data_IF_902458843838
#
_entry.id   IF_902458843838
#
_cell.length_a   1.000
_cell.length_b   1.000
_cell.length_c   1.000
_cell.angle_alpha   90.00
_cell.angle_beta   90.00
_cell.angle_gamma   90.00
#
_symmetry.space_group_name_H-M   'P 1'
#
loop_
_entity.id
_entity.type
_entity.pdbx_description
1 polymer ?
#
# COMPACT_ATOMS: atom_id res chain seq x y z
N UNK A 1 7.60 -12.85 5.78
CA UNK A 1 6.23 -12.72 4.46
C UNK A 1 5.35 -12.18 4.84
N UNK A 2 5.23 -11.22 6.13
CA UNK A 2 4.19 -9.93 6.10
C UNK A 2 4.02 -9.20 5.20
N UNK A 3 5.32 -8.63 4.41
CA UNK A 3 5.18 -7.42 3.31
C UNK A 3 4.43 -8.57 1.83
N UNK A 4 4.55 -9.45 1.62
CA UNK A 4 3.93 -10.67 0.19
C UNK A 4 2.69 -10.74 0.74
N UNK A 5 2.06 -10.97 2.05
CA UNK A 5 0.86 -10.79 2.36
C UNK A 5 0.32 -9.47 2.08
N UNK A 6 0.70 -8.30 2.50
CA UNK A 6 0.12 -7.21 2.87
C UNK A 6 0.30 -6.93 1.08
N UNK A 7 1.48 -6.85 0.62
CA UNK A 7 1.03 -6.58 -1.00
C UNK A 7 0.19 -7.04 -1.93
N UNK A 8 -0.10 -9.03 -1.59
CA UNK A 8 -0.74 -9.19 -2.48
C UNK A 8 -2.37 -9.08 -1.49
N UNK A 9 -2.74 -8.48 -0.31
CA UNK A 9 -4.04 -7.31 -0.13
C UNK A 9 -4.62 -6.10 -0.65
N UNK A 10 -3.15 -5.42 -0.34
CA UNK A 10 -3.75 -4.22 -1.25
C UNK A 10 -3.25 -4.34 -3.05
N UNK A 11 -3.04 -5.53 -3.41
CA UNK A 11 -3.24 -5.53 -4.67
C UNK A 11 -4.58 -5.79 -5.55
N UNK A 12 -5.76 -6.22 -4.67
CA UNK A 12 -7.21 -6.01 -4.76
C UNK A 12 -7.38 -4.15 -5.01
N UNK A 13 -7.34 -3.66 -4.53
CA UNK A 13 -6.95 -2.21 -4.83
C UNK A 13 -6.86 -1.83 -6.32
N UNK A 14 -5.89 -2.35 -7.12
CA UNK A 14 -5.69 -2.20 -8.38
C UNK A 14 -6.82 -2.69 -9.01
N UNK A 15 -7.21 -4.24 -8.54
CA UNK A 15 -8.44 -4.86 -9.58
C UNK A 15 -9.41 -4.18 -9.21
N UNK A 16 -10.11 -3.73 -8.20
CA UNK A 16 -10.99 -3.72 -7.86
C UNK A 16 -11.43 -1.87 -8.51
N UNK A 17 -9.98 -1.07 -8.78
CA UNK A 17 -10.02 0.13 -9.38
C UNK A 17 -10.31 0.18 -10.58
N UNK A 18 -9.89 -0.56 -11.35
CA UNK A 18 -9.93 -1.14 -12.59
C UNK A 18 -11.14 -0.91 -13.26
N UNK A 19 -12.01 -2.43 -12.15
CA UNK A 19 -13.63 -2.64 -12.36
C UNK A 19 -14.37 -2.08 -12.42
N UNK A 20 -14.14 -1.22 -11.29
CA UNK A 20 -15.35 -0.07 -10.49
C UNK A 20 -15.38 1.61 -10.93
N UNK A 21 -13.77 1.86 -11.76
CA UNK A 21 -13.86 2.89 -12.38
C UNK A 21 -14.44 3.05 -13.67
N UNK A 22 -14.01 2.03 -14.64
CA UNK A 22 -15.46 1.78 -15.80
C UNK A 22 -16.76 2.13 -15.59
N UNK A 23 -17.21 0.84 -14.89
CA UNK A 23 -18.70 0.90 -13.55
C UNK A 23 -19.20 1.82 -13.41
N UNK A 24 -18.43 3.12 -12.45
CA UNK A 24 -18.61 4.03 -12.13
C UNK A 24 -18.83 5.09 -13.24
N UNK A 25 -18.49 5.11 -13.99
CA UNK A 25 -18.10 6.20 -15.19
C UNK A 25 -18.86 5.95 -16.43
N UNK A 26 -19.65 4.86 -16.33
CA UNK A 26 -20.65 4.78 -17.24
C UNK A 26 -22.06 5.14 -16.66
N UNK A 27 -22.10 5.07 -15.03
CA UNK A 27 -23.59 5.45 -14.24
C UNK A 27 -23.50 6.82 -14.27
N UNK A 28 -22.34 7.27 -13.77
CA UNK A 28 -22.51 9.34 -13.77
C UNK A 28 -22.54 9.75 -15.52
N UNK A 29 -22.13 9.17 -16.58
CA UNK A 29 -22.46 9.67 -17.89
C UNK A 29 -24.54 9.41 -18.07
N UNK A 30 -24.95 8.29 -17.64
CA UNK A 30 -26.06 7.65 -18.22
C UNK A 30 -27.08 8.57 -16.97
N UNK A 31 -26.71 8.21 -15.69
CA UNK A 31 -28.15 8.93 -14.83
C UNK A 31 -27.21 9.79 -13.87
N UNK A 32 -26.02 10.08 -13.94
CA UNK A 32 -25.77 11.53 -12.77
C UNK A 32 -24.91 10.52 -11.83
N UNK A 33 -24.24 11.82 -11.23
CA UNK A 33 -22.88 11.41 -10.12
C UNK A 33 -23.72 11.18 -8.15
N UNK A 34 -24.92 11.98 -8.16
CA UNK A 34 -25.87 10.96 -7.16
C UNK A 34 -25.96 9.67 -7.15
N UNK A 35 -26.59 9.25 -8.27
CA UNK A 35 -26.85 7.73 -8.31
C UNK A 35 -25.94 6.47 -8.39
N UNK A 36 -25.36 7.73 -8.56
CA UNK A 36 -23.61 6.43 -8.70
C UNK A 36 -23.01 6.68 -7.18
N UNK A 37 -23.09 7.56 -6.03
CA UNK A 37 -22.76 7.63 -5.18
C UNK A 37 -23.75 6.42 -4.36
N UNK A 38 -24.77 6.24 -4.56
CA UNK A 38 -26.05 5.52 -4.01
C UNK A 38 -25.49 3.61 -4.59
N UNK A 39 -25.42 3.88 -5.76
CA UNK A 39 -24.95 2.36 -6.74
C UNK A 39 -23.70 1.83 -5.26
N UNK A 40 -22.90 2.61 -5.33
CA UNK A 40 -21.60 2.44 -4.51
C UNK A 40 -21.50 2.36 -3.00
N UNK A 41 -22.60 2.88 -2.58
CA UNK A 41 -23.21 2.51 -1.42
C UNK A 41 -24.13 1.23 -0.97
N UNK A 42 -24.87 1.25 -2.14
CA UNK A 42 -25.45 -0.12 -2.48
C UNK A 42 -24.29 -1.54 -2.48
N UNK A 43 -23.29 -1.37 -3.71
CA UNK A 43 -22.62 -2.56 -3.42
C UNK A 43 -21.95 -2.45 -1.87
N UNK A 44 -21.09 -1.54 -1.64
CA UNK A 44 -20.68 -1.60 -0.21
C UNK A 44 -21.52 -1.90 0.48
N UNK A 45 -22.72 -1.91 0.89
CA UNK A 45 -24.06 -2.69 1.73
C UNK A 45 -23.98 -4.36 1.52
N UNK A 46 -24.68 -4.58 0.17
CA UNK A 46 -24.27 -6.05 -0.18
C UNK A 46 -23.42 -7.20 -0.33
N UNK A 47 -22.19 -6.27 -0.59
CA UNK A 47 -20.81 -7.33 -0.87
C UNK A 47 -20.28 -6.90 0.74
N UNK A 48 -19.67 -5.56 0.81
CA UNK A 48 -18.57 -5.68 1.88
C UNK A 48 -19.18 -6.34 3.54
N UNK A 49 -20.13 -5.57 3.52
CA UNK A 49 -20.54 -6.21 5.19
C UNK A 49 -21.24 -7.64 5.13
N UNK A 50 -21.57 -8.05 4.50
CA UNK A 50 -21.51 -9.55 4.55
C UNK A 50 -20.57 -10.10 4.73
N UNK A 51 -19.87 -9.69 3.57
CA UNK A 51 -18.59 -10.27 3.52
C UNK A 51 -17.24 -10.51 4.91
N UNK A 52 -17.43 -9.02 5.25
CA UNK A 52 -16.98 -9.16 6.73
C UNK A 52 -17.93 -9.38 8.14
N UNK A 53 -18.99 -9.42 7.66
CA UNK A 53 -19.85 -10.68 9.47
C UNK A 53 -19.35 -12.12 9.12
N UNK A 54 -19.67 -12.52 7.96
CA UNK A 54 -19.30 -13.95 7.93
C UNK A 54 -17.63 -14.46 8.13
N UNK A 55 -16.73 -13.77 7.32
CA UNK A 55 -15.61 -14.11 7.06
C UNK A 55 -14.43 -13.48 7.95
N UNK A 56 -14.75 -12.24 8.62
CA UNK A 56 -13.76 -11.28 9.19
C UNK A 56 -13.91 -12.22 10.70
N UNK A 57 -13.02 -12.56 11.59
CA UNK A 57 -12.92 -13.03 12.75
C UNK A 57 -11.69 -11.47 13.12
N UNK A 58 -11.70 -11.56 14.89
CA UNK A 58 -10.96 -10.86 15.35
C UNK A 58 -9.50 -11.05 15.84
N UNK A 59 -9.72 -12.37 16.02
CA UNK A 59 -8.32 -13.46 16.38
C UNK A 59 -8.51 -14.52 15.49
N UNK A 60 -6.96 -15.28 14.97
CA UNK A 60 -6.79 -16.47 14.51
C UNK A 60 -6.83 -17.45 15.63
N UNK A 61 -7.07 -17.56 16.19
CA UNK A 61 -7.19 -18.29 17.86
C UNK A 61 -8.65 -18.60 18.14
N UNK A 62 -9.78 -17.69 17.89
CA UNK A 62 -11.17 -17.62 17.84
C UNK A 62 -11.66 -18.90 16.94
N UNK A 63 -10.93 -19.14 15.67
CA UNK A 63 -10.88 -20.33 14.69
C UNK A 63 -10.44 -22.00 15.02
N UNK A 64 -9.87 -21.45 16.08
CA UNK A 64 -8.87 -22.55 16.41
C UNK A 64 -7.29 -22.69 15.53
N UNK A 65 -7.09 -21.32 14.94
CA UNK A 65 -6.15 -21.62 14.29
C UNK A 65 -4.79 -20.63 14.64
N UNK A 66 -3.81 -21.00 15.00
CA UNK A 66 -2.57 -20.50 15.45
C UNK A 66 -1.85 -19.62 14.00
N UNK A 67 -1.06 -18.65 14.37
CA UNK A 67 -0.61 -18.02 13.45
C UNK A 67 0.40 -18.87 12.70
N UNK A 68 0.57 -18.40 11.49
CA UNK A 68 1.66 -19.18 10.31
C UNK A 68 3.31 -19.21 11.12
N UNK A 69 3.12 -20.77 10.92
CA UNK A 69 4.44 -20.96 11.47
C UNK A 69 4.60 -21.51 13.29
N UNK A 70 3.86 -21.23 13.90
CA UNK A 70 3.56 -21.60 15.27
C UNK A 70 3.56 -23.51 15.45
N UNK A 71 2.72 -24.16 14.39
CA UNK A 71 2.46 -24.80 14.46
C UNK A 71 3.51 -26.36 13.65
N UNK A 72 3.76 -25.63 12.37
CA UNK A 72 4.93 -26.48 11.87
C UNK A 72 6.52 -26.66 12.54
N UNK A 73 6.89 -25.75 13.45
CA UNK A 73 8.04 -25.22 14.20
C UNK A 73 7.88 -26.65 15.31
N UNK A 74 6.81 -26.98 15.98
CA UNK A 74 6.74 -28.07 16.89
C UNK A 74 7.00 -29.64 15.98
N UNK A 75 6.36 -29.72 15.13
CA UNK A 75 6.70 -30.80 14.73
C UNK A 75 7.70 -31.65 13.43
N UNK A 76 8.44 -29.95 12.80
CA UNK A 76 10.09 -30.65 12.61
C UNK A 76 11.03 -30.21 13.69
N UNK A 77 11.47 -31.21 14.12
CA UNK A 77 12.81 -30.62 15.05
C UNK A 77 14.12 -30.92 14.16
N UNK A 78 13.55 -30.55 12.20
CA UNK A 78 15.07 -29.93 11.60
C UNK A 78 15.14 -28.55 11.51
N UNK A 79 15.40 -27.70 12.40
CA UNK A 79 15.36 -26.46 12.25
C UNK A 79 16.60 -26.28 11.56
N UNK A 80 16.06 -25.74 10.21
CA UNK A 80 16.62 -24.55 9.39
C UNK A 80 17.17 -23.53 10.20
N UNK A 81 18.32 -22.88 10.32
CA UNK A 81 18.84 -21.95 11.27
C UNK A 81 17.78 -20.82 10.57
N UNK A 82 16.39 -20.52 11.02
CA UNK A 82 15.79 -19.23 10.98
C UNK A 82 16.96 -17.97 11.59
N UNK A 83 17.51 -17.29 10.29
CA UNK A 83 18.63 -15.56 10.71
C UNK A 83 17.38 -14.98 11.28
N UNK A 84 17.97 -14.64 12.18
CA UNK A 84 17.19 -13.88 13.57
C UNK A 84 17.80 -12.67 12.70
N UNK A 85 16.59 -11.71 12.87
CA UNK A 85 16.12 -10.85 12.06
C UNK A 85 15.97 -9.36 13.07
N UNK A 86 15.57 -10.00 14.44
CA UNK A 86 15.37 -9.40 15.21
C UNK A 86 16.84 -8.35 15.76
N UNK A 87 16.61 -7.05 15.36
CA UNK A 87 18.01 -6.05 15.64
C UNK A 87 17.65 -6.28 17.40
N UNK A 88 16.79 -5.28 18.20
CA UNK A 88 16.43 -5.36 19.34
C UNK A 88 15.20 -5.96 19.73
N UNK A 89 15.85 -7.13 20.63
CA UNK A 89 15.24 -8.12 21.30
C UNK A 89 14.18 -7.55 22.58
N UNK A 90 14.88 -6.67 23.42
CA UNK A 90 14.26 -5.99 24.37
C UNK A 90 13.19 -4.87 23.83
N UNK A 91 13.47 -4.34 23.20
CA UNK A 91 12.33 -3.69 21.98
C UNK A 91 11.09 -4.41 21.59
N UNK A 92 11.17 -5.68 21.50
CA UNK A 92 10.50 -6.28 20.18
C UNK A 92 9.50 -7.01 21.81
N UNK A 93 9.93 -7.34 23.22
CA UNK A 93 9.54 -7.90 24.27
C UNK A 93 9.04 -6.54 24.99
N UNK A 94 8.79 -5.27 24.60
CA UNK A 94 8.21 -4.61 25.40
C UNK A 94 6.90 -4.74 24.72
N UNK A 95 6.01 -4.26 26.20
CA UNK A 95 4.44 -4.24 26.17
C UNK A 95 4.43 -2.61 25.52
N UNK A 96 3.82 -2.71 24.25
CA UNK A 96 3.59 -1.38 23.36
C UNK A 96 2.31 -0.58 24.11
N UNK A 97 2.41 0.50 24.56
CA UNK A 97 1.08 1.15 24.73
C UNK A 97 1.09 2.12 23.95
N UNK A 98 0.14 2.98 23.66
CA UNK A 98 0.07 4.12 23.00
C UNK A 98 1.06 5.04 23.39
N UNK A 99 1.08 5.62 24.74
CA UNK A 99 1.60 6.64 25.15
C UNK A 99 3.18 5.93 25.76
N UNK A 100 3.28 4.74 25.75
CA UNK A 100 4.72 4.65 25.58
C UNK A 100 5.22 4.98 24.32
N UNK A 101 4.92 3.99 22.63
CA UNK A 101 5.17 4.56 22.03
C UNK A 101 5.30 6.11 21.11
N UNK A 102 4.16 6.82 21.65
CA UNK A 102 4.69 8.94 21.70
C UNK A 102 5.76 8.68 22.53
N UNK A 103 6.28 8.33 23.21
CA UNK A 103 7.16 8.93 24.05
C UNK A 103 8.75 8.47 23.41
N UNK A 104 9.06 7.94 22.55
CA UNK A 104 9.93 7.30 21.81
C UNK A 104 10.28 8.35 20.58
N UNK A 105 11.65 8.39 20.12
CA UNK A 105 11.85 8.97 19.14
C UNK A 105 11.64 8.04 17.53
N UNK A 106 11.67 6.92 17.83
CA UNK A 106 11.73 5.90 16.85
C UNK A 106 9.96 5.83 16.70
N UNK A 107 8.89 6.52 17.21
CA UNK A 107 7.30 6.62 16.77
C UNK A 107 7.86 7.76 16.01
N UNK A 108 8.10 9.27 16.12
CA UNK A 108 8.16 10.28 15.65
C UNK A 108 8.83 9.85 14.23
N UNK A 109 10.10 9.53 14.18
CA UNK A 109 10.62 9.38 12.96
C UNK A 109 9.78 8.02 12.35
N UNK A 110 8.73 7.04 12.59
CA UNK A 110 8.39 6.62 12.01
C UNK A 110 6.96 7.21 11.45
N UNK A 111 6.21 7.64 11.74
CA UNK A 111 5.30 8.83 11.76
C UNK A 111 5.68 10.20 10.39
N UNK A 112 6.72 10.00 10.67
CA UNK A 112 7.16 11.70 9.58
C UNK A 112 7.62 10.76 8.34
N UNK A 113 8.27 9.04 8.42
CA UNK A 113 8.45 8.57 7.00
C UNK A 113 7.44 8.47 6.74
N UNK A 114 6.45 7.85 7.60
CA UNK A 114 5.42 7.13 6.68
C UNK A 114 4.12 8.57 6.11
N UNK A 115 4.39 9.46 6.66
CA UNK A 115 3.81 10.47 6.48
C UNK A 115 4.57 11.51 5.60
N UNK A 116 5.96 11.72 4.89
CA UNK A 116 6.19 12.23 4.08
C UNK A 116 6.08 10.83 2.72
N UNK A 117 5.79 9.67 3.01
CA UNK A 117 5.57 8.95 1.87
C UNK A 117 3.88 9.00 1.35
N UNK A 118 3.02 9.32 1.99
CA UNK A 118 2.02 9.19 1.82
C UNK A 118 1.66 10.41 0.89
N UNK A 119 2.57 11.54 1.64
CA UNK A 119 2.41 12.84 1.24
C UNK A 119 3.03 12.97 -0.45
N UNK A 120 3.84 12.31 -0.78
CA UNK A 120 4.93 12.40 -2.05
C UNK A 120 3.78 11.36 -3.15
N UNK A 121 3.00 10.12 -2.65
CA UNK A 121 2.15 9.27 -3.27
C UNK A 121 0.81 10.47 -3.91
N UNK A 122 0.08 11.12 -2.36
CA UNK A 122 -1.37 11.72 -2.90
C UNK A 122 -1.00 12.87 -4.00
N UNK A 123 0.40 13.33 -3.62
CA UNK A 123 0.50 14.61 -4.28
C UNK A 123 0.40 14.47 -5.99
N UNK A 124 1.50 12.82 -6.70
CA UNK A 124 1.33 12.52 -8.04
C UNK A 124 -0.05 12.23 -8.04
N UNK A 125 -0.95 11.24 -7.15
CA UNK A 125 -2.37 10.45 -7.75
C UNK A 125 -3.29 11.88 -8.08
N UNK A 126 -3.22 12.92 -7.07
CA UNK A 126 -4.64 13.70 -7.15
C UNK A 126 -4.11 14.35 -8.38
N UNK A 127 -2.88 15.03 -8.96
CA UNK A 127 -2.65 16.38 -9.82
C UNK A 127 -2.25 15.12 -11.01
N UNK A 128 -2.02 14.25 -11.07
CA UNK A 128 -1.22 13.85 -12.51
C UNK A 128 -2.49 14.06 -13.42
N UNK A 129 -3.48 13.76 -13.68
CA UNK A 129 -4.96 13.85 -14.79
C UNK A 129 -4.31 15.23 -15.12
N UNK A 130 -4.97 16.22 -14.43
CA UNK A 130 -4.67 17.01 -15.03
C UNK A 130 -3.44 17.68 -15.70
N UNK A 131 -2.72 17.89 -14.69
CA UNK A 131 -1.09 17.82 -15.58
C UNK A 131 -0.90 18.12 -16.37
N UNK A 132 -0.87 16.21 -16.96
CA UNK A 132 -0.72 15.60 -18.16
C UNK A 132 -1.56 16.42 -19.28
N UNK A 133 -2.72 16.53 -18.94
CA UNK A 133 -4.12 16.75 -19.99
C UNK A 133 -3.53 18.78 -20.15
N UNK A 134 -3.20 19.59 -19.44
CA UNK A 134 -2.24 20.89 -19.36
C UNK A 134 -0.47 21.00 -20.15
N UNK A 135 -0.36 19.38 -20.23
CA UNK A 135 1.04 19.74 -20.57
C UNK A 135 0.33 19.38 -22.73
N UNK A 136 -0.63 19.03 -22.92
CA UNK A 136 -1.06 19.04 -24.01
C UNK A 136 -1.27 17.16 -24.80
N UNK A 137 -1.50 16.81 -23.64
CA UNK A 137 -1.67 14.99 -23.44
C UNK A 137 -3.25 14.74 -24.11
N UNK A 138 -3.96 13.98 -24.80
CA UNK A 138 -5.25 13.76 -25.03
C UNK A 138 -5.88 12.60 -23.89
N UNK A 139 -7.02 13.05 -23.61
CA UNK A 139 -7.76 12.33 -22.32
C UNK A 139 -7.80 10.95 -22.82
N UNK A 140 -7.92 10.47 -23.61
CA UNK A 140 -7.46 9.12 -24.00
C UNK A 140 -6.50 8.38 -24.04
N UNK A 141 -4.88 8.70 -23.85
CA UNK A 141 -3.73 8.80 -23.75
C UNK A 141 -3.35 8.62 -22.18
N UNK A 142 -3.74 9.91 -21.51
CA UNK A 142 -4.07 10.09 -19.91
C UNK A 142 -4.24 8.65 -18.97
N UNK A 143 -5.50 8.52 -19.65
CA UNK A 143 -6.46 7.37 -18.95
C UNK A 143 -5.68 6.42 -19.37
N UNK A 144 -4.62 6.45 -20.40
CA UNK A 144 -4.25 4.59 -20.50
C UNK A 144 -3.01 4.79 -20.05
N UNK A 145 -2.35 5.77 -19.48
CA UNK A 145 -1.11 6.19 -18.46
C UNK A 145 -1.92 5.84 -17.30
N UNK A 146 -2.70 6.32 -16.39
CA UNK A 146 -3.29 5.78 -15.55
C UNK A 146 -3.35 4.34 -15.18
N UNK A 147 -3.88 3.80 -16.49
CA UNK A 147 -3.77 2.45 -16.06
C UNK A 147 -2.34 1.38 -16.33
N UNK A 148 -1.28 2.07 -17.07
CA UNK A 148 -0.59 1.45 -16.83
C UNK A 148 0.24 1.44 -15.27
N UNK A 149 -0.04 2.70 -14.45
CA UNK A 149 0.37 2.81 -13.31
C UNK A 149 -0.63 1.79 -12.43
N UNK A 150 -1.97 1.75 -12.72
CA UNK A 150 -2.58 0.37 -11.86
C UNK A 150 -1.55 -0.74 -12.08
N UNK A 151 -1.54 -1.36 -13.53
CA UNK A 151 -1.21 -2.65 -13.94
C UNK A 151 0.10 -3.10 -13.41
N UNK A 152 1.40 -2.11 -13.35
CA UNK A 152 2.59 -1.87 -13.02
C UNK A 152 2.43 -2.18 -11.10
N UNK A 153 1.75 -1.21 -10.81
CA UNK A 153 1.39 -0.81 -9.36
C UNK A 153 0.93 -1.93 -8.82
N UNK A 154 0.30 -3.03 -9.70
CA UNK A 154 0.13 -4.61 -8.82
C UNK A 154 1.13 -5.34 -8.61
N UNK A 155 1.79 -5.43 -9.55
CA UNK A 155 2.95 -6.47 -9.84
C UNK A 155 4.00 -5.39 -8.85
N UNK A 156 4.08 -4.38 -8.93
CA UNK A 156 5.28 -3.93 -7.97
C UNK A 156 4.99 -4.16 -6.53
N UNK A 157 3.50 -3.57 -5.83
CA UNK A 157 3.41 -4.39 -4.60
C UNK A 157 3.96 -5.63 -3.83
N UNK A 158 3.19 -6.36 -4.83
CA UNK A 158 3.37 -7.70 -4.79
C UNK A 158 5.13 -7.94 -4.56
N UNK A 159 6.25 -7.64 -5.65
CA UNK A 159 7.20 -8.20 -5.66
C UNK A 159 7.91 -6.81 -5.04
N UNK A 160 7.93 -6.06 -4.67
CA UNK A 160 8.46 -5.29 -3.26
C UNK A 160 8.02 -5.68 -2.10
N UNK A 161 7.13 -6.01 -2.04
CA UNK A 161 6.30 -6.64 -0.99
C UNK A 161 7.05 -8.27 -0.28
N UNK A 162 7.77 -8.62 -1.74
CA UNK A 162 8.09 -10.22 -1.32
C UNK A 162 9.38 -9.73 -1.24
N UNK A 163 10.29 -8.48 -1.96
CA UNK A 163 11.45 -8.26 -1.68
C UNK A 163 11.60 -7.93 -0.43
N UNK A 164 10.79 -7.00 0.24
CA UNK A 164 11.10 -6.60 1.73
C UNK A 164 11.08 -7.18 3.01
N UNK A 165 10.74 -8.56 2.40
CA UNK A 165 10.56 -9.71 3.79
C UNK A 165 12.24 -10.41 3.64
N UNK A 166 13.20 -10.29 2.60
CA UNK A 166 14.44 -10.59 2.15
C UNK A 166 15.69 -9.62 2.13
N UNK A 167 14.97 -8.33 1.68
CA UNK A 167 16.57 -7.47 1.92
C UNK A 167 16.20 -6.35 2.92
N UNK A 168 15.12 -6.55 3.37
CA UNK A 168 14.72 -5.41 4.91
C UNK A 168 13.69 -4.41 4.19
N UNK A 169 13.01 -4.08 4.91
CA UNK A 169 12.00 -2.51 4.70
C UNK A 169 12.64 -1.61 4.78
N UNK A 170 13.44 -1.13 4.91
CA UNK A 170 14.17 0.32 4.82
C UNK A 170 14.57 0.32 3.65
N UNK A 171 15.22 -0.44 3.15
CA UNK A 171 15.32 -0.55 2.01
C UNK A 171 14.60 -0.69 0.73
N UNK A 172 14.20 -1.18 1.05
CA UNK A 172 12.14 -1.13 -0.48
C UNK A 172 11.51 0.13 -0.15
N UNK A 173 11.56 0.31 1.41
CA UNK A 173 11.11 1.51 1.47
C UNK A 173 11.67 2.48 0.67
N UNK A 174 13.04 2.97 0.80
CA UNK A 174 13.96 3.66 -0.35
C UNK A 174 13.87 3.46 -1.47
N UNK A 175 13.84 2.61 -2.13
CA UNK A 175 13.27 1.86 -3.80
C UNK A 175 12.07 3.03 -4.09
N UNK A 176 11.09 2.49 -2.99
CA UNK A 176 9.93 3.18 -2.95
C UNK A 176 10.04 4.33 -2.97
N UNK A 177 10.35 4.97 -2.40
CA UNK A 177 10.27 6.53 -2.69
C UNK A 177 11.65 6.97 -3.53
N UNK A 178 12.46 6.66 -3.87
CA UNK A 178 13.34 6.47 -5.12
C UNK A 178 12.67 7.24 -6.22
N UNK A 179 11.30 5.47 -6.91
CA UNK A 179 10.31 5.53 -7.49
C UNK A 179 9.74 7.23 -8.28
N UNK A 180 9.51 7.53 -6.63
CA UNK A 180 8.45 8.81 -7.00
C UNK A 180 9.61 10.17 -7.13
N UNK A 181 10.50 10.19 -6.52
CA UNK A 181 11.66 10.75 -7.27
C UNK A 181 11.75 11.25 -8.56
N UNK A 182 11.72 9.71 -8.95
CA UNK A 182 11.68 9.55 -10.12
C UNK A 182 10.84 9.93 -10.90
N UNK A 183 9.88 9.58 -10.74
CA UNK A 183 7.86 10.45 -11.22
C UNK A 183 8.11 11.92 -11.22
N UNK A 184 8.92 12.90 -9.91
CA UNK A 184 8.74 14.11 -10.17
C UNK A 184 9.60 14.46 -10.96
N UNK A 185 10.65 13.98 -11.40
CA UNK A 185 11.96 14.21 -12.51
C UNK A 185 11.32 13.95 -13.61
N UNK A 186 10.79 13.04 -14.40
CA UNK A 186 10.35 13.22 -15.14
C UNK A 186 8.86 14.12 -15.49
N UNK A 187 8.38 14.03 -14.57
CA UNK A 187 7.25 15.29 -14.89
C UNK A 187 7.41 16.56 -15.14
N UNK A 188 8.80 16.94 -14.50
CA UNK A 188 9.94 18.46 -14.48
C UNK A 188 9.89 18.57 -16.30
N UNK A 189 10.72 17.28 -16.36
CA UNK A 189 11.15 16.96 -17.73
C UNK A 189 10.38 17.37 -18.78
N UNK A 190 8.95 17.08 -18.47
CA UNK A 190 7.98 16.93 -19.62
C UNK A 190 7.25 18.16 -19.50
N UNK A 191 7.70 19.16 -18.54
CA UNK A 191 7.81 20.68 -19.51
C UNK A 191 8.25 21.34 -20.55
N UNK A 192 9.25 21.16 -20.09
CA UNK A 192 10.09 21.37 -21.93
C UNK A 192 10.20 20.30 -22.65
N UNK A 193 9.86 19.26 -22.71
CA UNK A 193 9.68 18.25 -24.00
C UNK A 193 8.70 17.47 -23.54
N UNK A 194 7.44 17.97 -23.85
CA UNK A 194 6.64 16.51 -23.48
C UNK A 194 6.49 15.74 -24.77
N UNK A 195 6.74 14.57 -24.38
CA UNK A 195 6.87 13.29 -24.74
C UNK A 195 5.97 12.16 -23.94
N UNK A 196 4.98 11.28 -25.35
CA UNK A 196 4.41 10.20 -24.64
C UNK A 196 5.17 8.93 -23.71
N UNK A 197 6.35 9.03 -24.55
CA UNK A 197 7.52 7.83 -23.77
C UNK A 197 7.66 8.66 -22.37
N UNK A 198 8.59 9.74 -22.19
CA UNK A 198 8.18 10.15 -20.82
C UNK A 198 6.93 9.76 -19.86
N UNK A 199 5.59 10.45 -20.41
CA UNK A 199 4.47 10.05 -19.75
C UNK A 199 4.60 8.17 -19.20
N UNK A 200 4.63 7.55 -20.01
CA UNK A 200 4.86 5.71 -19.88
C UNK A 200 5.88 6.00 -18.87
N UNK A 201 6.90 6.37 -19.26
CA UNK A 201 8.14 5.82 -18.31
C UNK A 201 7.45 6.31 -16.64
N UNK A 202 6.92 7.32 -16.07
CA UNK A 202 6.60 8.03 -15.39
C UNK A 202 5.38 7.33 -14.56
N UNK A 203 4.63 6.87 -15.80
CA UNK A 203 3.58 5.80 -14.96
C UNK A 203 4.12 4.35 -14.46
N UNK A 204 5.37 3.76 -15.16
CA UNK A 204 5.59 2.08 -15.36
C UNK A 204 6.51 2.83 -13.73
N UNK A 205 7.01 3.67 -13.48
CA UNK A 205 7.91 3.84 -12.54
C UNK A 205 6.92 4.51 -11.15
N UNK A 206 6.03 5.37 -11.26
CA UNK A 206 5.28 5.18 -10.21
C UNK A 206 4.40 4.15 -10.01
N UNK A 207 4.23 3.05 -10.92
CA UNK A 207 3.66 1.72 -10.62
C UNK A 207 4.30 0.87 -9.72
N UNK A 208 5.35 0.61 -10.87
CA UNK A 208 6.42 -0.76 -10.29
C UNK A 208 7.30 -0.48 -9.65
N UNK A 209 7.36 0.73 -9.04
CA UNK A 209 8.22 1.41 -8.28
C UNK A 209 7.83 2.03 -6.87
N UNK A 210 6.90 3.05 -6.63
CA UNK A 210 6.15 3.83 -6.09
C UNK A 210 5.17 3.33 -5.32
N UNK A 211 4.48 1.75 -5.56
CA UNK A 211 3.42 1.66 -4.96
C UNK A 211 3.65 0.34 -3.84
N UNK A 212 5.52 0.08 -4.17
CA UNK A 212 5.67 -0.91 -2.88
C UNK A 212 5.45 -0.24 -1.87
N UNK A 213 5.34 1.43 -1.59
CA UNK A 213 4.97 1.92 -0.39
C UNK A 213 3.80 1.32 0.35
N UNK A 214 2.62 0.98 -0.52
CA UNK A 214 1.56 0.05 0.17
C UNK A 214 1.50 -1.12 1.03
N UNK A 215 2.58 -1.73 0.43
CA UNK A 215 2.56 -3.19 0.86
C UNK A 215 3.75 -2.74 2.27
N UNK A 216 4.89 -1.97 2.25
CA UNK A 216 5.18 -1.31 3.41
C UNK A 216 4.44 -0.76 4.80
N UNK A 217 3.81 -0.02 4.45
CA UNK A 217 2.71 1.14 5.54
C UNK A 217 2.34 0.06 6.60
N UNK A 218 1.55 -1.04 5.91
CA UNK A 218 0.87 -2.06 7.39
C UNK A 218 1.90 -2.69 8.35
N UNK A 219 3.14 -3.26 7.44
CA UNK A 219 3.99 -4.11 7.68
C UNK A 219 5.04 -3.43 8.83
N UNK A 220 5.76 -1.77 8.13
CA UNK A 220 6.83 -1.50 9.32
C UNK A 220 6.56 -1.36 10.80
N UNK A 221 5.11 -0.61 10.63
CA UNK A 221 4.82 -0.62 12.08
C UNK A 221 4.40 -1.55 12.72
N UNK A 222 3.74 -2.95 12.36
CA UNK A 222 3.70 -3.94 12.87
C UNK A 222 4.99 -4.62 12.90
N UNK A 223 6.10 -4.44 12.33
CA UNK A 223 7.68 -5.14 13.22
C UNK A 223 8.04 -4.31 13.84
N UNK A 224 7.79 -2.63 14.68
CA UNK A 224 8.40 -2.08 15.34
C UNK A 224 7.51 -1.99 16.69
N UNK A 225 5.83 -1.78 16.54
CA UNK A 225 5.13 -1.73 17.62
C UNK A 225 4.63 -2.78 17.71
N UNK A 226 4.54 -4.28 18.27
CA UNK A 226 3.95 -5.74 18.15
C UNK A 226 3.36 -5.66 19.80
N UNK A 227 2.01 -6.34 19.82
CA UNK A 227 1.74 -6.56 20.81
C UNK A 227 -0.43 -6.54 20.58
N UNK A 228 -1.04 -6.38 21.33
CA UNK A 228 -2.75 -6.55 21.32
C UNK A 228 -2.83 -4.84 21.50
N UNK A 229 -1.97 -4.15 21.55
CA UNK A 229 -2.27 -2.54 21.36
C UNK A 229 -2.24 -1.58 20.00
N UNK A 230 -1.36 -2.76 19.08
CA UNK A 230 -0.36 -2.64 17.87
C UNK A 230 -1.85 -1.84 17.17
N UNK A 231 -2.92 -1.96 16.77
CA UNK A 231 -4.07 -1.32 15.91
C UNK A 231 -3.93 0.30 16.30
N UNK A 232 -4.48 0.29 18.00
CA UNK A 232 -4.63 1.85 18.32
C UNK A 232 -3.32 2.66 18.05
N UNK A 233 -1.78 2.05 18.26
CA UNK A 233 -0.30 2.83 17.83
C UNK A 233 -0.84 2.81 16.08
N UNK A 234 -1.46 2.16 15.58
CA UNK A 234 -1.27 2.25 13.66
C UNK A 234 -1.77 3.33 13.61
N UNK A 235 -3.39 3.43 14.46
CA UNK A 235 -3.71 4.38 14.08
C UNK A 235 -3.87 5.51 14.37
N UNK A 236 -2.82 5.78 15.64
CA UNK A 236 -2.23 7.35 15.49
C UNK A 236 -1.08 7.39 14.75
N UNK A 237 -0.47 7.06 14.69
CA UNK A 237 0.79 6.82 13.33
C UNK A 237 -0.10 7.58 11.63
N UNK A 238 -1.30 6.84 11.60
CA UNK A 238 -1.77 7.09 10.32
C UNK A 238 -2.67 8.55 10.03
N UNK A 239 -2.68 9.33 11.13
CA UNK A 239 -3.44 10.84 11.06
C UNK A 239 -1.69 12.05 11.23
#
# INVERSE_FOLDING_TARGET
KRGFAVGVAFSGVGVGGIVLFLWIQSIITSVGWRVSCWAIAGLLMAIVVPLNLIFQRQRPEDLGLTPDGEAAERETDTATPQVDTIVDHDWVATEWTVRRALATSRFWWLALTLGTGLFAWYTVQVHQSQYLEQLGFGKEQVALALGVVVMSGIVGQIFLGHLSDRIGRELVWTISLSGYVLCYVILLLMVSQPSAFLMYAMAAAQGALGYGLASLYGSMPADMFQGPRFAAILGVVSV
#
